data_IF_093793365408
#
_entry.id   IF_093793365408
#
_cell.length_a   1.000
_cell.length_b   1.000
_cell.length_c   1.000
_cell.angle_alpha   90.00
_cell.angle_beta   90.00
_cell.angle_gamma   90.00
#
_symmetry.space_group_name_H-M   'P 1'
#
loop_
_entity.id
_entity.type
_entity.pdbx_description
1 polymer ?
#
# COMPACT_ATOMS: atom_id res chain seq x y z
N UNK A 1 -14.91 13.55 -7.62
CA UNK A 1 -14.26 13.33 -6.24
C UNK A 1 -12.45 14.20 -6.27
N UNK A 2 -12.94 14.98 -4.89
CA UNK A 2 -12.06 15.74 -4.96
C UNK A 2 -10.33 15.29 -4.66
N UNK A 3 -9.26 15.46 -4.73
CA UNK A 3 -8.25 15.00 -4.48
C UNK A 3 -8.17 15.51 -2.88
N UNK A 4 -7.01 14.71 -1.88
CA UNK A 4 -6.88 15.34 -1.07
C UNK A 4 -6.01 16.50 -0.87
N UNK A 5 -5.50 17.40 -0.26
CA UNK A 5 -5.11 18.56 -0.20
C UNK A 5 -3.23 18.21 0.14
N UNK A 6 -2.58 18.64 -0.77
CA UNK A 6 -0.90 18.33 -0.93
C UNK A 6 -0.92 18.36 0.63
N UNK A 7 0.26 17.30 0.88
CA UNK A 7 1.27 17.44 2.13
C UNK A 7 2.85 17.72 1.67
N UNK A 8 3.22 18.83 2.06
CA UNK A 8 4.34 19.23 1.98
C UNK A 8 5.20 18.04 2.53
N UNK A 9 5.32 17.92 3.79
CA UNK A 9 6.40 16.97 3.89
C UNK A 9 6.10 15.48 3.77
N UNK A 10 4.96 15.26 3.14
CA UNK A 10 4.89 13.69 2.89
C UNK A 10 4.78 13.52 1.42
N UNK A 11 4.94 14.86 0.60
CA UNK A 11 5.63 15.24 -0.81
C UNK A 11 7.30 15.11 -0.57
N UNK A 12 7.82 15.35 -0.08
CA UNK A 12 9.09 15.71 0.21
C UNK A 12 9.48 14.14 0.44
N UNK A 13 9.17 13.50 1.60
CA UNK A 13 9.47 12.04 2.34
C UNK A 13 9.26 10.80 1.16
N UNK A 14 8.01 11.16 0.26
CA UNK A 14 7.95 10.71 -1.00
C UNK A 14 9.32 10.30 -1.74
N UNK A 15 8.96 11.96 -2.40
CA UNK A 15 9.82 11.99 -3.39
C UNK A 15 11.42 11.59 -2.95
N UNK A 16 12.08 12.08 -1.99
CA UNK A 16 13.68 11.71 -1.31
C UNK A 16 13.68 10.46 -1.04
N UNK A 17 12.94 9.16 -0.69
CA UNK A 17 13.05 8.48 0.28
C UNK A 17 12.54 7.05 -0.67
N UNK A 18 11.45 7.44 -1.48
CA UNK A 18 10.85 6.19 -2.18
C UNK A 18 10.61 6.28 -3.64
N UNK A 19 10.39 7.39 -4.37
CA UNK A 19 10.78 7.38 -5.97
C UNK A 19 11.91 8.32 -6.34
N UNK A 20 12.90 8.38 -5.34
CA UNK A 20 13.83 9.11 -5.52
C UNK A 20 15.11 8.25 -6.87
N UNK A 21 15.32 8.92 -8.15
CA UNK A 21 15.78 8.19 -8.84
C UNK A 21 15.18 7.54 -9.95
N UNK A 22 13.64 7.20 -9.51
CA UNK A 22 12.96 6.81 -10.09
C UNK A 22 12.86 7.66 -11.89
N UNK A 23 12.78 7.10 -12.52
CA UNK A 23 12.37 8.14 -14.00
C UNK A 23 11.63 7.48 -14.82
N UNK A 24 11.00 6.10 -14.56
CA UNK A 24 9.67 5.00 -15.04
C UNK A 24 9.22 4.93 -14.19
N UNK A 25 8.08 4.00 -14.75
CA UNK A 25 6.74 3.44 -14.09
C UNK A 25 7.41 2.14 -13.36
N UNK A 26 8.26 1.25 -13.93
CA UNK A 26 8.60 0.13 -12.53
C UNK A 26 9.53 0.55 -12.22
N UNK A 27 10.36 1.88 -11.97
CA UNK A 27 11.56 2.22 -11.25
C UNK A 27 10.66 2.32 -9.64
N UNK A 28 9.55 3.47 -10.48
CA UNK A 28 8.74 3.76 -9.18
C UNK A 28 8.03 2.51 -8.40
N UNK A 29 7.60 1.57 -8.88
CA UNK A 29 6.30 0.61 -8.65
C UNK A 29 7.59 -0.08 -7.44
N UNK A 30 9.09 -0.14 -8.14
CA UNK A 30 10.03 -1.05 -7.18
C UNK A 30 10.57 -0.26 -6.21
N UNK A 31 10.74 0.97 -6.23
CA UNK A 31 10.82 2.14 -4.96
C UNK A 31 9.68 2.08 -4.28
N UNK A 32 8.40 2.50 -4.07
CA UNK A 32 7.23 1.72 -3.46
C UNK A 32 7.30 0.44 -2.89
N UNK A 33 7.75 -0.73 -3.73
CA UNK A 33 8.02 -1.85 -3.21
C UNK A 33 8.62 -2.16 -1.63
N UNK A 34 9.90 -1.66 -2.60
CA UNK A 34 10.84 -1.57 -1.29
C UNK A 34 10.54 -0.80 -0.03
N UNK A 35 10.38 0.48 -0.17
CA UNK A 35 10.28 1.26 1.30
C UNK A 35 9.28 0.43 1.55
N UNK A 36 7.95 0.35 1.01
CA UNK A 36 7.05 -0.35 2.18
C UNK A 36 7.22 -1.78 3.08
N UNK A 37 8.08 -2.55 2.29
CA UNK A 37 8.56 -3.90 2.46
C UNK A 37 9.80 -3.55 3.76
N UNK A 38 10.23 -2.78 3.64
CA UNK A 38 11.37 -1.87 5.03
C UNK A 38 10.59 -1.01 5.97
N UNK A 39 9.53 -0.72 5.86
CA UNK A 39 8.92 -0.26 6.61
C UNK A 39 7.87 -0.99 7.35
N UNK A 40 6.91 -1.71 6.84
CA UNK A 40 5.78 -2.31 7.40
C UNK A 40 6.44 -3.34 8.24
N UNK A 41 5.19 -3.47 9.46
CA UNK A 41 5.81 -4.48 10.64
C UNK A 41 4.58 -5.98 10.24
N UNK A 42 5.12 -7.05 9.60
CA UNK A 42 4.43 -8.24 9.27
C UNK A 42 4.54 -9.27 9.93
N UNK A 43 3.61 -9.68 10.54
CA UNK A 43 2.18 -9.66 9.91
C UNK A 43 1.56 -8.31 10.43
N UNK A 44 0.38 -7.80 9.76
CA UNK A 44 -0.46 -7.38 10.82
C UNK A 44 -2.07 -6.99 10.50
N UNK A 45 -2.82 -6.47 11.22
CA UNK A 45 -4.36 -6.63 11.36
C UNK A 45 -5.14 -5.17 10.41
N UNK A 46 -5.37 -5.70 9.42
CA UNK A 46 -5.88 -4.64 8.69
C UNK A 46 -7.38 -4.70 8.30
N UNK A 47 -8.18 -3.35 8.08
CA UNK A 47 -9.57 -3.37 7.65
C UNK A 47 -9.49 -3.15 6.05
N UNK A 48 -10.85 -3.85 5.77
CA UNK A 48 -10.52 -3.38 4.52
C UNK A 48 -11.44 -1.61 3.82
N UNK A 49 -11.49 -0.62 3.72
CA UNK A 49 -11.99 0.61 4.25
C UNK A 49 -12.68 0.89 2.40
N UNK A 50 -12.50 0.24 1.46
CA UNK A 50 -12.85 0.02 -0.02
C UNK A 50 -13.23 -0.98 -0.52
N UNK A 51 -13.90 -1.62 -1.25
CA UNK A 51 -14.28 -2.60 -2.06
C UNK A 51 -14.18 -2.26 -3.45
N UNK A 52 -12.90 -3.26 -4.27
CA UNK A 52 -12.73 -3.38 -5.74
C UNK A 52 -13.05 -4.57 -6.42
N UNK A 53 -13.25 -4.83 -7.60
CA UNK A 53 -14.02 -5.53 -8.25
C UNK A 53 -12.79 -6.59 -8.47
N UNK A 54 -11.39 -6.41 -8.25
CA UNK A 54 -10.18 -7.61 -8.25
C UNK A 54 -10.06 -7.83 -7.31
N UNK A 55 -10.79 -7.71 -5.78
CA UNK A 55 -10.86 -8.37 -4.84
C UNK A 55 -12.06 -9.07 -4.30
N UNK A 56 -11.97 -10.20 -3.66
CA UNK A 56 -13.00 -10.33 -2.76
C UNK A 56 -13.65 -9.68 -1.39
N UNK A 57 -12.70 -8.52 -0.96
CA UNK A 57 -12.79 -7.93 0.31
C UNK A 57 -14.04 -7.11 0.05
N UNK A 58 -14.61 -6.91 0.99
CA UNK A 58 -16.18 -5.85 1.17
C UNK A 58 -15.30 -4.78 2.32
N UNK A 59 -15.97 -3.62 2.44
CA UNK A 59 -15.89 -2.92 2.89
C UNK A 59 -16.44 -3.29 4.52
N UNK A 60 -15.60 -2.96 5.43
CA UNK A 60 -15.27 -3.17 6.68
C UNK A 60 -15.00 -4.57 7.41
N UNK A 61 -14.56 -5.37 6.26
CA UNK A 61 -13.62 -6.48 6.43
C UNK A 61 -12.25 -6.62 7.04
N UNK A 62 -12.06 -7.27 8.41
CA UNK A 62 -10.90 -7.54 8.61
C UNK A 62 -10.20 -8.62 8.64
N UNK A 63 -8.59 -8.33 8.08
CA UNK A 63 -7.97 -9.31 7.77
C UNK A 63 -6.57 -9.43 7.89
N UNK A 64 -5.51 -10.67 8.01
CA UNK A 64 -4.14 -10.36 8.68
C UNK A 64 -3.17 -10.09 7.24
N UNK A 65 -2.85 -9.45 7.39
CA UNK A 65 -1.68 -9.47 6.10
C UNK A 65 -0.75 -9.92 6.81
N UNK A 66 0.50 -10.59 5.55
CA UNK A 66 0.80 -11.36 6.04
C UNK A 66 2.08 -11.05 5.61
N UNK A 67 2.25 -10.48 4.15
CA UNK A 67 3.39 -9.40 3.54
C UNK A 67 3.13 -9.58 2.45
N UNK A 68 4.50 -8.72 1.81
CA UNK A 68 3.92 -8.01 0.35
C UNK A 68 3.51 -8.91 -0.70
N UNK A 69 2.96 -9.43 -1.39
CA UNK A 69 3.06 -10.03 -2.80
C UNK A 69 4.14 -10.07 -3.22
N UNK A 70 4.77 -11.42 -4.28
CA UNK A 70 6.01 -11.51 -5.06
C UNK A 70 6.16 -10.03 -5.79
N UNK A 71 7.53 -9.77 -6.16
CA UNK A 71 7.49 -8.17 -6.97
C UNK A 71 7.06 -8.87 -8.10
N UNK A 72 6.76 -9.87 -9.19
CA UNK A 72 6.32 -9.70 -9.70
C UNK A 72 4.80 -9.74 -10.24
N UNK A 73 3.88 -10.05 -9.46
CA UNK A 73 2.79 -9.44 -8.84
C UNK A 73 2.47 -7.88 -8.72
N UNK A 74 3.37 -7.28 -8.26
CA UNK A 74 3.42 -5.76 -8.13
C UNK A 74 3.73 -5.12 -9.41
N UNK A 75 3.63 -5.47 -10.56
CA UNK A 75 4.08 -4.67 -11.62
C UNK A 75 2.92 -3.38 -11.85
N UNK A 76 1.88 -3.44 -11.76
CA UNK A 76 0.77 -2.48 -11.92
C UNK A 76 -0.08 -1.62 -10.94
N UNK A 77 0.50 -2.42 -9.80
CA UNK A 77 0.05 -1.99 -8.24
C UNK A 77 0.66 -2.46 -7.36
N UNK A 78 0.28 -2.02 -5.78
CA UNK A 78 0.85 -2.44 -4.93
C UNK A 78 0.10 -3.08 -3.93
N UNK A 79 0.70 -4.77 -4.15
CA UNK A 79 -0.08 -5.48 -3.87
C UNK A 79 0.13 -6.59 -2.49
N UNK A 80 -0.55 -7.30 -1.22
CA UNK A 80 0.06 -7.33 0.06
C UNK A 80 -0.90 -9.08 -0.51
N UNK A 81 0.10 -9.95 0.42
CA UNK A 81 -0.63 -10.79 0.81
C UNK A 81 -1.80 -11.46 2.24
N UNK A 82 -2.62 -11.50 1.99
CA UNK A 82 -3.68 -11.59 3.52
C UNK A 82 -4.11 -13.19 3.47
N UNK A 83 -4.54 -13.63 5.00
CA UNK A 83 -5.09 -14.87 4.87
C UNK A 83 -6.46 -14.17 4.49
N UNK A 84 -6.85 -15.78 3.88
CA UNK A 84 -8.03 -15.73 3.41
C UNK A 84 -8.73 -17.22 3.06
N UNK A 85 -10.01 -17.33 4.21
CA UNK A 85 -10.41 -18.69 3.97
C UNK A 85 -9.61 -19.92 4.27
N UNK A 86 -8.05 -19.40 4.93
CA UNK A 86 -7.32 -20.70 4.99
C UNK A 86 -6.42 -20.68 3.90
N UNK A 87 -6.33 -19.56 3.15
CA UNK A 87 -5.22 -19.53 2.08
C UNK A 87 -4.44 -18.18 1.54
N UNK A 88 -3.56 -17.86 1.38
CA UNK A 88 -2.74 -16.73 1.20
C UNK A 88 -3.97 -16.14 -0.52
N UNK A 89 -3.89 -15.09 -0.33
CA UNK A 89 -4.38 -14.40 -1.62
C UNK A 89 -3.68 -12.89 -1.30
N UNK A 90 -3.53 -12.48 -2.92
CA UNK A 90 -3.14 -11.06 -2.87
C UNK A 90 -4.21 -10.38 -3.53
N UNK A 91 -4.30 -9.11 -2.58
CA UNK A 91 -5.04 -7.87 -2.51
C UNK A 91 -4.45 -6.67 -2.68
N UNK A 92 -5.13 -5.46 -3.37
CA UNK A 92 -4.49 -4.43 -3.09
C UNK A 92 -4.33 -3.78 -1.61
N UNK A 93 -3.10 -2.95 -1.59
CA UNK A 93 -2.83 -2.51 -0.72
C UNK A 93 -3.37 -1.04 -0.03
N UNK A 94 -4.34 -0.50 -1.28
CA UNK A 94 -4.69 0.49 -1.02
C UNK A 94 -6.58 0.29 -0.51
N UNK A 95 -6.89 -1.15 -0.78
CA UNK A 95 -7.79 -1.37 0.11
C UNK A 95 -7.90 -1.29 1.47
N UNK A 96 -6.58 -1.01 2.00
CA UNK A 96 -6.31 -1.15 3.71
C UNK A 96 -5.74 -0.50 4.33
N UNK A 97 -6.23 -0.50 5.85
CA UNK A 97 -5.92 0.63 6.54
C UNK A 97 -5.44 -0.24 7.80
N UNK A 98 -4.58 -0.30 8.49
CA UNK A 98 -3.97 -0.93 9.50
C UNK A 98 -4.71 -0.52 10.58
N UNK A 99 -5.06 -1.71 11.81
CA UNK A 99 -5.64 -1.56 12.79
C UNK A 99 -5.14 -1.19 14.11
N UNK A 100 -3.86 -1.57 14.71
CA UNK A 100 -3.08 -1.87 15.37
C UNK A 100 -2.82 0.09 15.34
N UNK A 101 -1.46 0.03 16.28
CA UNK A 101 -0.50 1.51 16.13
C UNK A 101 0.35 0.82 15.59
N UNK A 102 1.53 1.22 14.66
CA UNK A 102 2.50 0.77 14.52
C UNK A 102 3.05 2.06 13.89
N UNK A 103 3.70 3.23 14.62
CA UNK A 103 4.60 4.38 13.98
C UNK A 103 4.69 4.68 12.18
N UNK A 104 5.58 3.24 12.12
CA UNK A 104 6.73 2.80 10.75
C UNK A 104 5.49 2.22 9.91
N UNK A 105 4.58 1.10 10.52
CA UNK A 105 3.61 0.79 9.48
C UNK A 105 2.55 1.89 8.88
N UNK A 106 2.39 2.57 10.01
CA UNK A 106 1.50 3.38 9.73
C UNK A 106 1.42 4.29 8.38
N UNK A 107 2.43 5.16 8.90
CA UNK A 107 3.06 5.96 8.08
C UNK A 107 3.10 5.39 6.52
N UNK A 108 4.06 4.58 6.90
CA UNK A 108 3.95 3.90 4.92
C UNK A 108 2.83 3.57 4.17
N UNK A 109 1.91 3.11 5.06
CA UNK A 109 0.68 3.23 4.36
C UNK A 109 -0.26 4.12 4.19
N UNK A 110 -0.36 5.49 5.34
CA UNK A 110 -0.56 6.66 4.93
C UNK A 110 0.14 7.25 3.65
N UNK A 111 1.37 7.04 3.37
CA UNK A 111 2.03 7.76 2.60
C UNK A 111 0.94 7.08 0.99
N UNK A 112 1.30 5.69 1.16
CA UNK A 112 1.17 4.73 0.02
C UNK A 112 -0.54 5.55 -0.74
N UNK A 113 -1.31 5.28 0.38
CA UNK A 113 -2.78 5.91 0.25
C UNK A 113 -3.10 7.35 -0.48
N UNK A 114 -1.68 8.27 0.40
CA UNK A 114 -2.21 9.57 0.06
C UNK A 114 -1.47 9.16 -1.66
N UNK A 115 -0.32 9.12 -1.90
CA UNK A 115 0.37 9.28 -3.54
C UNK A 115 -1.07 8.77 -4.47
N UNK A 116 -1.70 7.49 -4.06
CA UNK A 116 -2.78 7.33 -4.62
C UNK A 116 -4.09 8.02 -4.39
N UNK A 117 -4.12 8.59 -3.77
CA UNK A 117 -5.32 9.52 -3.59
C UNK A 117 -5.11 11.03 -4.45
N UNK A 118 -3.89 11.49 -4.57
CA UNK A 118 -3.52 12.15 -5.51
C UNK A 118 -3.18 12.23 -6.82
N UNK A 119 -3.41 11.14 -7.61
CA UNK A 119 -3.71 10.33 -8.74
C UNK A 119 -2.39 10.06 -9.35
N UNK A 120 -1.84 10.05 -8.48
CA UNK A 120 0.20 9.54 -9.03
C UNK A 120 -0.19 8.23 -9.79
N UNK A 121 -0.11 7.64 -10.40
CA UNK A 121 -0.12 6.03 -10.70
C UNK A 121 1.23 5.82 -11.43
N UNK A 122 1.64 4.83 -11.69
CA UNK A 122 2.66 3.53 -12.69
C UNK A 122 2.56 3.61 -13.98
#
# INVERSE_FOLDING_TARGET
MTKSKKDPIREERIHNQVVVDAYGAEEQVMGWYYYLEDKIRFPFQAECVVAKVVSPLLKGETVEVQRMAPEEACSADILVLIRWQGRSMAVPLSQLLPIKRNKATNEAIADWHYWVDQGYCF
#
